data_IF_485603892696
#
_entry.id   IF_485603892696
#
_cell.length_a   1.000
_cell.length_b   1.000
_cell.length_c   1.000
_cell.angle_alpha   90.00
_cell.angle_beta   90.00
_cell.angle_gamma   90.00
#
_symmetry.space_group_name_H-M   'P 1'
#
loop_
_entity.id
_entity.type
_entity.pdbx_description
1 polymer ?
#
# COMPACT_ATOMS: atom_id res chain seq x y z
N UNK A 1 -25.47 10.28 -7.41
CA UNK A 1 -24.39 9.46 -7.06
C UNK A 1 -22.80 9.17 -7.96
N UNK A 2 -22.16 10.38 -6.68
CA UNK A 2 -20.34 10.03 -7.07
C UNK A 2 -19.60 8.95 -7.22
N UNK A 3 -19.56 8.62 -8.18
CA UNK A 3 -18.82 7.26 -8.32
C UNK A 3 -17.84 7.16 -7.14
N UNK A 4 -17.08 6.76 -6.28
CA UNK A 4 -15.80 7.01 -5.53
C UNK A 4 -15.31 5.87 -6.30
N UNK A 5 -14.40 6.28 -6.93
CA UNK A 5 -13.57 5.49 -8.14
C UNK A 5 -12.71 4.81 -6.74
N UNK A 6 -12.91 3.25 -6.59
CA UNK A 6 -12.17 2.69 -5.44
C UNK A 6 -10.58 2.30 -6.31
N UNK A 7 -9.65 3.30 -5.92
CA UNK A 7 -8.31 3.16 -6.22
C UNK A 7 -7.95 2.36 -5.38
N UNK A 8 -7.37 1.35 -6.10
CA UNK A 8 -6.57 0.04 -5.21
C UNK A 8 -5.59 1.34 -4.73
N UNK A 9 -4.95 0.69 -3.36
CA UNK A 9 -4.24 1.50 -2.74
C UNK A 9 -2.40 0.70 -3.94
N UNK A 10 -1.78 1.67 -4.03
CA UNK A 10 -0.87 1.37 -5.23
C UNK A 10 0.19 2.09 -4.74
N UNK A 11 1.69 0.91 -4.47
CA UNK A 11 2.74 1.25 -4.63
C UNK A 11 4.06 1.26 -5.63
N UNK A 12 4.64 2.08 -6.04
CA UNK A 12 5.69 1.68 -6.78
C UNK A 12 6.81 2.02 -6.12
N UNK A 13 7.68 0.05 -6.32
CA UNK A 13 9.00 0.31 -5.70
C UNK A 13 10.24 0.93 -6.95
N UNK A 14 11.30 1.70 -6.37
CA UNK A 14 12.05 1.86 -6.99
C UNK A 14 13.56 1.73 -6.03
N UNK A 15 14.49 1.79 -7.21
CA UNK A 15 16.02 1.26 -6.28
C UNK A 15 15.83 2.55 -5.32
N UNK A 16 15.59 3.75 -4.96
CA UNK A 16 15.25 4.60 -3.76
C UNK A 16 14.33 4.16 -2.81
N UNK A 17 13.57 3.27 -2.77
CA UNK A 17 12.58 2.98 -2.03
C UNK A 17 11.12 2.99 -2.70
N UNK A 18 10.29 3.20 -1.60
CA UNK A 18 9.03 2.60 -2.10
C UNK A 18 7.85 4.08 -2.31
N UNK A 19 7.57 4.17 -2.77
CA UNK A 19 6.72 5.67 -3.58
C UNK A 19 5.13 5.13 -3.98
N UNK A 20 4.45 6.40 -3.22
CA UNK A 20 2.78 6.69 -3.25
C UNK A 20 2.48 6.55 -5.34
N UNK A 21 2.00 5.49 -5.37
CA UNK A 21 0.96 5.48 -6.96
C UNK A 21 0.02 6.78 -6.85
N UNK A 22 -0.77 7.66 -6.25
CA UNK A 22 -1.15 8.47 -6.65
C UNK A 22 -1.13 9.96 -6.35
N UNK A 23 0.26 9.54 -5.81
CA UNK A 23 0.99 11.11 -5.09
C UNK A 23 2.12 11.17 -5.58
N UNK A 24 2.69 10.15 -5.45
CA UNK A 24 4.40 10.19 -5.81
C UNK A 24 5.12 10.00 -4.40
N UNK A 25 4.92 10.74 -3.25
CA UNK A 25 5.15 10.98 -1.55
C UNK A 25 5.84 9.32 -1.58
N UNK A 26 6.90 9.67 -0.39
CA UNK A 26 7.55 8.67 0.22
C UNK A 26 6.77 7.75 0.61
N UNK A 27 6.64 6.34 0.73
CA UNK A 27 6.53 5.32 1.65
C UNK A 27 7.35 5.00 2.67
N UNK A 28 7.07 5.14 3.87
CA UNK A 28 7.39 4.26 5.34
C UNK A 28 6.70 2.93 5.66
N UNK A 29 7.06 1.85 6.27
CA UNK A 29 6.54 1.00 6.77
C UNK A 29 6.35 1.46 8.28
N UNK A 30 4.84 1.21 8.74
CA UNK A 30 4.34 1.09 9.96
C UNK A 30 3.69 0.04 10.06
N UNK A 31 4.26 -0.39 11.64
CA UNK A 31 3.40 -1.55 12.40
C UNK A 31 1.85 -1.02 12.60
N UNK A 32 0.85 -1.49 12.53
CA UNK A 32 -0.53 -1.88 12.94
C UNK A 32 -0.55 -2.84 13.63
N UNK A 33 -0.89 -2.17 14.97
CA UNK A 33 -0.86 -2.33 16.30
C UNK A 33 -2.44 -3.65 16.22
N UNK A 34 -3.30 -3.07 15.61
CA UNK A 34 -4.54 -3.12 16.06
C UNK A 34 -5.12 -4.12 14.93
N UNK A 35 -3.99 -4.67 13.89
CA UNK A 35 -4.02 -5.56 12.49
C UNK A 35 -2.82 -6.60 13.40
N UNK A 36 -1.87 -6.39 13.31
CA UNK A 36 -0.91 -7.07 14.18
C UNK A 36 -0.23 -7.37 12.94
N UNK A 37 0.18 -6.41 11.88
CA UNK A 37 0.35 -6.32 10.90
C UNK A 37 1.28 -4.87 10.31
N UNK A 38 2.13 -4.97 9.13
CA UNK A 38 3.01 -4.19 8.36
C UNK A 38 2.44 -3.54 7.31
N UNK A 39 2.07 -2.21 7.06
CA UNK A 39 1.77 -1.22 5.82
C UNK A 39 2.53 -0.56 5.51
N UNK A 40 2.49 -0.33 3.96
CA UNK A 40 3.01 1.20 3.76
C UNK A 40 2.03 1.96 4.08
N UNK A 41 2.59 3.43 4.49
CA UNK A 41 2.14 4.70 4.67
C UNK A 41 2.77 5.94 3.81
N UNK A 42 1.68 6.02 2.56
CA UNK A 42 2.51 7.42 1.94
C UNK A 42 2.31 8.71 3.12
N UNK A 43 3.67 9.44 4.12
CA UNK A 43 3.89 10.47 4.54
C UNK A 43 3.33 11.56 3.79
N UNK A 44 2.85 12.04 2.51
CA UNK A 44 2.21 12.94 2.27
C UNK A 44 0.39 13.00 1.88
N UNK A 45 0.43 11.98 1.41
CA UNK A 45 -1.68 11.62 1.30
C UNK A 45 -2.22 10.75 2.52
N UNK A 46 -1.50 9.82 3.33
CA UNK A 46 -1.79 9.18 4.38
C UNK A 46 -2.43 7.61 3.57
N UNK A 47 -2.11 7.52 2.19
CA UNK A 47 -2.74 6.45 1.53
C UNK A 47 -1.74 4.76 2.33
N UNK A 48 -2.80 3.66 2.40
CA UNK A 48 -2.13 2.79 3.21
C UNK A 48 -2.07 1.47 2.07
N UNK A 49 -1.10 0.57 2.33
CA UNK A 49 -0.79 -0.56 1.57
C UNK A 49 -0.17 -1.41 2.27
N UNK A 50 -1.61 -2.15 2.18
CA UNK A 50 -1.30 -3.79 3.06
C UNK A 50 -0.30 -4.78 2.11
N UNK A 51 0.91 -5.34 3.56
CA UNK A 51 1.51 -6.05 2.74
C UNK A 51 1.08 -7.33 2.32
N UNK A 52 -0.05 -7.86 3.30
CA UNK A 52 -0.92 -9.14 3.25
C UNK A 52 -1.72 -9.27 1.91
N UNK A 53 -1.64 -8.62 0.99
CA UNK A 53 -2.52 -8.58 -0.12
C UNK A 53 -1.61 -9.44 -0.67
N UNK A 54 -0.35 -9.42 -1.25
CA UNK A 54 0.96 -9.64 -1.75
C UNK A 54 0.56 -10.92 -1.60
N UNK A 55 0.32 -11.37 -0.26
CA UNK A 55 0.72 -13.04 0.05
C UNK A 55 -0.33 -14.30 -0.57
N UNK A 56 -1.51 -13.52 -0.35
CA UNK A 56 -2.76 -14.46 -0.70
C UNK A 56 -2.62 -14.63 -2.44
N UNK A 57 -1.95 -13.72 -3.07
CA UNK A 57 -1.91 -13.81 -4.46
C UNK A 57 -1.03 -14.95 -5.18
N UNK A 58 0.38 -14.95 -4.35
CA UNK A 58 1.19 -15.99 -5.10
C UNK A 58 0.46 -17.50 -4.43
N UNK A 59 -0.55 -17.45 -3.42
CA UNK A 59 -0.92 -19.12 -3.17
C UNK A 59 -1.48 -19.99 -4.44
N UNK A 60 -2.45 -18.72 -5.16
CA UNK A 60 -3.85 -19.41 -6.12
C UNK A 60 -2.92 -19.26 -7.27
N UNK A 61 -1.78 -19.40 -8.09
CA UNK A 61 -1.17 -19.76 -9.05
C UNK A 61 -0.47 -21.36 -9.06
N UNK A 62 -0.88 -21.71 -8.02
CA UNK A 62 -0.47 -23.72 -8.47
C UNK A 62 -1.34 -24.53 -8.46
#
# INVERSE_FOLDING_TARGET
MTMKTSTMPTMHRTKAGVRCGRCGGLMVREYVAELNEDCWKCVVCGERVDLLILAHREEKSG
#
